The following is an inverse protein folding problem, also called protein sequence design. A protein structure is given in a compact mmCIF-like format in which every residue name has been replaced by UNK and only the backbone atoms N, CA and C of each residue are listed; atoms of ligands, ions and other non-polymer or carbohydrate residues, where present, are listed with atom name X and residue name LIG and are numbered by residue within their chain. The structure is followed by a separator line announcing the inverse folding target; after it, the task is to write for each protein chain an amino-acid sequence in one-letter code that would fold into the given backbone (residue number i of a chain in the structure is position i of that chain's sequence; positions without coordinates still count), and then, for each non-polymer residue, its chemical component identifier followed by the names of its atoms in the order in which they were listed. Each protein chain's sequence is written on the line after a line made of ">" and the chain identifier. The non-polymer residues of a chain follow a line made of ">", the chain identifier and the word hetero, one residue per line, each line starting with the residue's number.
data_IF_847760472962
#
_entry.id   IF_847760472962
#
_cell.length_a   1.000
_cell.length_b   1.000
_cell.length_c   1.000
_cell.angle_alpha   90.00
_cell.angle_beta   90.00
_cell.angle_gamma   90.00
#
_symmetry.space_group_name_H-M   'P 1'
#
loop_
_entity.id
_entity.type
_entity.pdbx_description
1 polymer ?
#
# COMPACT_ATOMS: atom_id res chain seq x y z
N UNK A 1 -14.40 0.51 -16.99
CA UNK A 1 -15.79 -0.44 -16.74
C UNK A 1 -15.68 -1.71 -17.10
N UNK A 2 -14.48 -2.43 -16.74
CA UNK A 2 -14.20 -3.84 -16.94
C UNK A 2 -13.17 -4.62 -16.09
N UNK A 3 -13.14 -4.16 -15.19
CA UNK A 3 -12.19 -5.08 -14.10
C UNK A 3 -13.16 -5.93 -13.23
N UNK A 4 -14.15 -6.05 -13.09
CA UNK A 4 -15.18 -6.63 -12.20
C UNK A 4 -15.97 -8.09 -12.13
N UNK A 5 -15.76 -8.71 -13.54
CA UNK A 5 -15.78 -9.93 -13.76
C UNK A 5 -14.67 -11.20 -14.25
N UNK A 6 -13.76 -10.69 -13.33
CA UNK A 6 -12.62 -12.17 -13.57
C UNK A 6 -12.86 -13.31 -13.33
N UNK A 7 -13.97 -13.77 -12.27
CA UNK A 7 -13.68 -14.94 -11.46
C UNK A 7 -15.43 -15.34 -11.04
N UNK A 8 -15.98 -14.87 -11.72
CA UNK A 8 -17.59 -14.87 -12.05
C UNK A 8 -18.02 -15.79 -12.90
N UNK A 9 -18.15 -16.90 -13.85
CA UNK A 9 -18.24 -18.19 -14.97
C UNK A 9 -17.94 -18.89 -14.58
N UNK A 10 -18.60 -20.00 -14.68
CA UNK A 10 -17.91 -21.38 -14.72
C UNK A 10 -17.22 -21.71 -15.97
N UNK A 11 -16.69 -20.88 -17.10
CA UNK A 11 -15.84 -20.92 -18.14
C UNK A 11 -14.74 -20.30 -18.03
N UNK A 12 -14.31 -19.52 -16.65
CA UNK A 12 -13.14 -18.95 -16.84
C UNK A 12 -11.90 -19.41 -15.78
N UNK A 13 -12.60 -20.56 -14.97
CA UNK A 13 -11.66 -21.14 -14.08
C UNK A 13 -10.57 -21.91 -15.19
N UNK A 14 -10.70 -22.47 -16.03
CA UNK A 14 -9.81 -23.12 -17.48
C UNK A 14 -9.02 -22.30 -17.72
N UNK A 15 -9.13 -20.72 -18.27
CA UNK A 15 -8.46 -20.04 -19.14
C UNK A 15 -7.02 -19.98 -17.64
N UNK A 16 -7.23 -19.51 -16.31
CA UNK A 16 -6.42 -18.79 -15.86
C UNK A 16 -5.36 -20.04 -15.34
N UNK A 17 -5.96 -21.52 -15.66
CA UNK A 17 -5.06 -22.47 -15.17
C UNK A 17 -3.51 -22.88 -16.64
N UNK A 18 -3.54 -22.14 -17.61
CA UNK A 18 -2.67 -22.04 -18.62
C UNK A 18 -2.23 -20.73 -18.36
N UNK A 19 -2.31 -19.63 -17.69
CA UNK A 19 -1.82 -18.60 -17.81
C UNK A 19 -0.81 -18.65 -16.64
N UNK A 20 0.46 -17.82 -17.18
CA UNK A 20 1.84 -17.90 -16.59
C UNK A 20 1.45 -16.98 -14.75
N UNK A 21 2.47 -17.01 -14.17
CA UNK A 21 2.27 -17.07 -13.06
C UNK A 21 2.74 -15.12 -13.25
N UNK A 22 3.67 -14.71 -14.14
CA UNK A 22 3.84 -13.41 -14.80
C UNK A 22 2.58 -12.48 -14.65
N UNK A 23 1.81 -13.62 -15.82
CA UNK A 23 0.86 -13.17 -16.57
C UNK A 23 -0.42 -13.64 -15.71
N UNK A 24 -0.50 -13.79 -14.71
CA UNK A 24 -1.50 -13.56 -13.50
C UNK A 24 -1.50 -12.32 -12.76
N UNK A 25 0.10 -12.50 -12.34
CA UNK A 25 0.65 -10.96 -11.47
C UNK A 25 0.36 -9.72 -11.90
N UNK A 26 0.48 -9.60 -13.95
CA UNK A 26 0.66 -8.31 -14.40
C UNK A 26 -0.78 -7.76 -14.23
N UNK A 27 -2.10 -9.28 -14.15
CA UNK A 27 -3.30 -8.55 -14.52
C UNK A 27 -3.96 -8.38 -12.75
N UNK A 28 -3.24 -8.75 -11.50
CA UNK A 28 -3.65 -8.88 -10.14
C UNK A 28 -1.79 -9.43 -9.47
N UNK A 29 -1.12 -7.89 -9.13
CA UNK A 29 -0.22 -8.21 -8.21
C UNK A 29 0.08 -8.25 -7.18
N UNK A 30 -1.60 -8.35 -6.60
CA UNK A 30 -1.81 -8.95 -4.98
C UNK A 30 -2.27 -10.40 -5.12
N UNK A 31 -2.13 -11.57 -6.54
CA UNK A 31 -1.35 -12.97 -6.79
C UNK A 31 -0.09 -12.98 -5.90
N UNK A 32 1.05 -12.32 -6.35
CA UNK A 32 2.19 -12.09 -4.68
C UNK A 32 1.79 -12.99 -3.74
N UNK A 33 1.42 -12.11 -2.97
CA UNK A 33 1.06 -12.76 -2.07
C UNK A 33 0.39 -14.11 -1.36
N UNK A 34 -0.35 -14.66 -2.48
CA UNK A 34 -0.67 -15.89 -2.80
C UNK A 34 0.45 -17.17 -3.01
N UNK A 35 1.14 -16.66 -4.36
CA UNK A 35 2.05 -17.27 -4.65
C UNK A 35 3.23 -17.44 -3.58
N UNK A 36 3.59 -16.50 -2.83
CA UNK A 36 4.33 -16.68 -1.76
C UNK A 36 3.80 -17.62 -0.76
N UNK A 37 2.69 -17.70 -0.22
CA UNK A 37 2.31 -18.50 0.58
C UNK A 37 2.57 -19.87 0.55
N UNK A 38 2.37 -20.34 -1.20
CA UNK A 38 2.61 -21.40 -1.66
C UNK A 38 3.58 -21.23 -1.97
N UNK A 39 4.53 -20.78 -1.56
CA UNK A 39 6.18 -21.01 -2.18
C UNK A 39 6.62 -20.93 -3.81
N UNK A 40 5.17 -20.32 -4.45
CA UNK A 40 5.58 -20.39 -6.31
C UNK A 40 6.51 -19.32 -6.59
N UNK A 41 7.62 -19.54 -6.91
CA UNK A 41 8.35 -18.76 -7.60
C UNK A 41 7.83 -18.10 -9.03
N UNK A 42 6.95 -16.89 -8.80
CA UNK A 42 6.89 -16.17 -10.00
C UNK A 42 7.93 -15.29 -10.78
N UNK A 43 8.81 -14.62 -9.38
CA UNK A 43 10.18 -13.84 -10.03
C UNK A 43 10.68 -14.21 -11.33
N UNK A 44 11.60 -16.05 -10.71
CA UNK A 44 12.47 -16.25 -11.36
C UNK A 44 11.81 -17.56 -13.18
N UNK A 45 10.98 -17.75 -12.58
CA UNK A 45 9.77 -19.10 -12.97
C UNK A 45 8.86 -18.61 -13.33
N UNK A 46 8.51 -17.44 -13.35
CA UNK A 46 7.06 -16.87 -13.85
C UNK A 46 6.72 -17.32 -14.81
N UNK A 47 7.14 -17.71 -15.87
CA UNK A 47 6.83 -18.34 -17.40
C UNK A 47 6.06 -19.33 -17.20
N UNK A 48 6.19 -20.28 -16.02
CA UNK A 48 5.54 -21.41 -16.12
C UNK A 48 3.88 -21.36 -15.83
N UNK A 49 3.29 -21.94 -16.33
CA UNK A 49 1.66 -21.92 -15.99
C UNK A 49 0.92 -22.10 -14.34
N UNK A 50 -0.04 -21.68 -14.22
CA UNK A 50 -0.16 -21.96 -12.85
C UNK A 50 -0.81 -23.61 -12.50
N UNK A 51 -0.98 -24.21 -13.19
CA UNK A 51 -1.35 -25.50 -13.38
C UNK A 51 0.15 -26.23 -13.00
N UNK A 52 1.34 -25.96 -14.30
CA UNK A 52 2.42 -26.55 -13.81
C UNK A 52 2.88 -26.43 -12.53
N UNK A 53 2.82 -25.09 -12.29
CA UNK A 53 3.56 -24.88 -10.58
C UNK A 53 3.20 -25.53 -9.55
N UNK A 54 1.79 -25.16 -9.65
CA UNK A 54 0.88 -26.18 -8.64
C UNK A 54 1.19 -27.93 -8.38
N UNK A 55 1.37 -28.43 -9.63
CA UNK A 55 1.37 -30.06 -9.86
C UNK A 55 2.96 -30.20 -9.62
N UNK A 56 4.12 -29.15 -9.77
CA UNK A 56 5.69 -29.13 -9.35
C UNK A 56 6.01 -29.16 -8.01
N UNK A 57 4.82 -28.39 -7.36
CA UNK A 57 4.56 -28.30 -5.65
C UNK A 57 3.54 -28.62 -4.65
N UNK A 58 3.27 -30.12 -5.42
CA UNK A 58 1.87 -30.60 -5.05
C UNK A 58 0.73 -29.95 -4.18
N UNK A 59 0.29 -28.67 -4.51
CA UNK A 59 -0.27 -27.69 -4.34
C UNK A 59 -1.70 -28.16 -5.43
N UNK A 60 -2.80 -28.01 -4.28
CA UNK A 60 -4.44 -28.32 -4.79
C UNK A 60 -4.28 -26.56 -5.88
N UNK A 61 -4.81 -27.44 -6.99
CA UNK A 61 -4.94 -26.37 -8.02
C UNK A 61 -6.38 -25.95 -7.50
N UNK A 62 -7.44 -26.13 -7.05
CA UNK A 62 -8.36 -25.90 -6.75
C UNK A 62 -8.50 -24.80 -5.26
N UNK A 63 -7.50 -24.90 -4.16
CA UNK A 63 -7.21 -24.63 -3.09
C UNK A 63 -6.82 -22.75 -3.29
N UNK A 64 -5.63 -22.61 -4.08
CA UNK A 64 -4.90 -21.63 -4.84
C UNK A 64 -5.66 -20.66 -5.40
N UNK A 65 -6.73 -21.18 -6.53
CA UNK A 65 -7.44 -20.67 -7.57
C UNK A 65 -8.48 -20.15 -6.47
N UNK A 66 -9.32 -20.75 -5.30
CA UNK A 66 -10.00 -20.01 -4.23
C UNK A 66 -9.41 -18.84 -3.59
N UNK A 67 -8.26 -18.89 -3.15
CA UNK A 67 -7.86 -18.12 -2.97
C UNK A 67 -7.23 -16.47 -3.61
N UNK A 68 -6.75 -17.23 -4.60
CA UNK A 68 -7.22 -15.96 -6.22
C UNK A 68 -8.16 -15.08 -6.52
N UNK A 69 -9.28 -16.37 -5.99
CA UNK A 69 -10.50 -15.22 -7.00
C UNK A 69 -10.92 -14.22 -5.53
N UNK A 70 -10.69 -14.70 -4.49
CA UNK A 70 -10.71 -14.10 -3.18
C UNK A 70 -9.70 -12.91 -2.88
N UNK A 71 -9.33 -12.61 -3.47
CA UNK A 71 -7.96 -11.94 -3.57
C UNK A 71 -8.76 -10.42 -4.33
N UNK A 72 -10.20 -10.20 -5.21
CA UNK A 72 -11.05 -9.49 -5.84
C UNK A 72 -11.94 -8.84 -5.36
N UNK A 73 -11.66 -9.00 -3.47
CA UNK A 73 -12.83 -8.11 -2.96
C UNK A 73 -12.06 -7.33 -1.92
N UNK A 74 -11.08 -6.38 -2.61
CA UNK A 74 -10.75 -4.76 -2.12
C UNK A 74 -11.56 -3.95 -3.00
N UNK A 75 -12.59 -3.56 -2.85
CA UNK A 75 -13.04 -2.66 -3.98
C UNK A 75 -11.69 -1.08 -4.10
N UNK A 76 -11.82 -1.08 -5.54
CA UNK A 76 -10.59 -0.06 -6.03
C UNK A 76 -10.73 1.43 -4.96
N UNK A 77 -9.60 1.57 -4.66
CA UNK A 77 -9.60 3.17 -3.92
C UNK A 77 -9.88 3.93 -4.97
N UNK A 78 -11.45 4.08 -5.28
CA UNK A 78 -12.36 5.23 -6.06
C UNK A 78 -13.58 5.40 -5.50
N UNK A 79 -13.57 5.59 -4.32
CA UNK A 79 -14.89 6.18 -3.82
C UNK A 79 -14.61 7.53 -2.81
N UNK A 80 -14.60 8.24 -4.01
CA UNK A 80 -14.86 9.97 -3.33
C UNK A 80 -15.49 10.05 -2.39
N UNK A 81 -16.11 9.41 -1.82
CA UNK A 81 -16.94 9.39 -0.44
C UNK A 81 -16.67 9.57 0.61
N UNK A 82 -14.96 9.50 0.42
CA UNK A 82 -14.58 10.23 1.60
C UNK A 82 -13.84 11.77 1.89
N UNK A 83 -14.32 12.53 0.54
CA UNK A 83 -14.18 13.94 0.67
C UNK A 83 -15.31 14.47 1.15
N UNK A 84 -15.79 14.13 2.14
CA UNK A 84 -17.30 14.96 2.91
C UNK A 84 -16.70 13.86 4.43
N UNK A 85 -15.71 13.57 4.55
CA UNK A 85 -15.37 13.19 6.16
C UNK A 85 -14.74 14.72 6.77
N UNK A 86 -15.33 14.69 8.25
CA UNK A 86 -14.52 15.70 9.21
C UNK A 86 -13.30 15.10 9.43
N UNK A 87 -12.25 16.26 9.54
CA UNK A 87 -11.08 16.49 10.18
C UNK A 87 -10.51 15.34 10.54
N UNK A 88 -10.76 14.77 11.79
CA UNK A 88 -10.62 13.52 12.81
C UNK A 88 -11.13 12.86 12.04
N UNK A 89 -12.05 12.27 11.38
CA UNK A 89 -12.26 10.71 10.77
C UNK A 89 -11.85 11.07 9.24
N UNK A 90 -11.28 11.96 9.18
CA UNK A 90 -9.92 11.77 7.76
C UNK A 90 -8.83 11.54 8.34
N UNK A 91 -8.55 11.50 9.26
CA UNK A 91 -7.42 11.54 9.72
C UNK A 91 -7.11 9.71 10.29
N UNK A 92 -8.38 9.31 10.72
CA UNK A 92 -8.23 8.09 10.96
C UNK A 92 -8.11 7.11 10.51
N UNK A 93 -8.88 7.22 9.11
CA UNK A 93 -8.94 6.67 7.52
C UNK A 93 -8.06 7.02 7.04
N UNK A 94 -7.29 7.72 7.03
CA UNK A 94 -5.82 7.48 6.16
C UNK A 94 -4.77 6.64 7.29
N UNK A 95 -4.80 6.61 8.49
CA UNK A 95 -4.01 5.59 9.11
C UNK A 95 -4.18 4.04 9.16
N UNK A 96 -5.65 4.26 8.94
CA UNK A 96 -6.41 2.76 8.85
C UNK A 96 -5.75 2.20 7.71
N UNK A 97 -6.26 3.48 6.48
CA UNK A 97 -6.73 2.48 5.31
C UNK A 97 -4.98 2.49 4.43
N UNK A 98 -4.38 3.62 4.25
CA UNK A 98 -3.21 4.26 4.01
C UNK A 98 -2.39 4.44 4.22
N UNK A 99 -1.92 4.16 5.96
CA UNK A 99 -0.94 4.07 6.22
C UNK A 99 -0.60 2.37 6.89
N UNK A 100 -1.45 2.22 6.71
CA UNK A 100 -2.12 0.44 6.92
C UNK A 100 -1.31 -0.52 5.73
N UNK A 101 -1.69 0.15 4.95
CA UNK A 101 -1.50 -0.53 3.42
C UNK A 101 0.13 -0.32 3.20
N UNK A 102 0.92 0.90 3.58
CA UNK A 102 1.95 0.84 2.91
C UNK A 102 2.88 0.38 3.97
N UNK A 103 2.68 -0.03 5.43
CA UNK A 103 3.10 -0.47 6.29
C UNK A 103 3.31 -2.06 6.02
N UNK A 104 2.21 -3.03 5.40
CA UNK A 104 2.42 -4.00 4.93
C UNK A 104 2.70 -4.32 3.37
N UNK A 105 2.65 -3.53 2.89
CA UNK A 105 3.19 -3.70 1.12
C UNK A 105 4.93 -2.83 0.81
N UNK A 106 5.37 -1.98 1.25
CA UNK A 106 6.43 -1.51 1.16
C UNK A 106 8.38 -2.98 1.75
N UNK A 107 7.84 -3.27 2.41
CA UNK A 107 9.00 -4.44 3.19
C UNK A 107 8.59 -5.26 2.39
N UNK A 108 7.49 -5.71 1.66
CA UNK A 108 7.50 -6.96 0.17
C UNK A 108 8.18 -6.20 -0.47
N UNK A 109 7.88 -4.99 -0.91
CA UNK A 109 8.56 -4.75 -2.14
C UNK A 109 10.14 -4.08 -2.19
N UNK A 110 10.50 -3.94 -0.92
CA UNK A 110 11.82 -3.65 -0.36
C UNK A 110 12.52 -4.92 -0.75
N UNK A 111 12.25 -5.88 0.21
CA UNK A 111 12.49 -7.70 -0.35
C UNK A 111 12.85 -8.57 -1.38
N UNK A 112 11.80 -8.06 -2.28
CA UNK A 112 12.00 -8.24 -3.79
C UNK A 112 12.73 -7.44 -4.65
N UNK A 113 12.77 -6.23 -4.48
CA UNK A 113 14.02 -5.25 -5.47
C UNK A 113 15.83 -5.71 -4.34
N UNK A 114 15.51 -6.36 -3.74
CA UNK A 114 17.24 -6.65 -3.17
C UNK A 114 17.13 -8.09 -3.73
N UNK A 115 15.82 -8.98 -3.55
CA UNK A 115 16.58 -10.06 -4.54
C UNK A 115 17.14 -9.96 -5.83
N UNK A 116 15.73 -9.36 -6.76
CA UNK A 116 16.01 -9.01 -8.33
C UNK A 116 17.72 -8.54 -8.62
N UNK A 117 17.88 -7.67 -7.82
CA UNK A 117 19.04 -7.41 -7.27
C UNK A 117 20.83 -7.88 -7.06
N UNK A 118 20.40 -8.79 -6.17
CA UNK A 118 21.36 -9.82 -6.13
C UNK A 118 21.27 -11.00 -7.18
N UNK A 119 20.38 -11.10 -7.92
CA UNK A 119 19.94 -12.10 -9.07
C UNK A 119 21.14 -11.64 -10.08
N UNK A 120 20.20 -10.19 -10.58
CA UNK A 120 20.15 -9.51 -12.08
C UNK A 120 21.67 -8.57 -11.98
N UNK A 121 21.91 -7.57 -10.66
CA UNK A 121 22.91 -6.65 -11.00
C UNK A 121 23.65 -6.75 -11.42
N UNK A 122 24.49 -7.85 -11.05
CA UNK A 122 25.60 -7.92 -12.37
C UNK A 122 26.07 -8.01 -13.60
N UNK A 123 24.68 -8.07 -14.20
CA UNK A 123 24.64 -8.58 -15.61
C UNK A 123 23.44 -7.18 -16.19
N UNK A 124 22.81 -6.09 -15.25
CA UNK A 124 22.53 -5.03 -15.26
C UNK A 124 21.99 -4.55 -14.36
N UNK A 125 23.79 -2.81 -14.04
CA UNK A 125 23.25 -2.25 -13.02
C UNK A 125 22.82 -1.16 -12.55
N UNK A 126 21.48 -1.11 -13.51
CA UNK A 126 20.01 -0.18 -13.19
C UNK A 126 19.41 -0.70 -12.18
N UNK A 127 19.68 -2.09 -12.21
CA UNK A 127 18.63 -2.92 -11.32
C UNK A 127 19.25 -2.51 -9.63
N UNK A 128 20.45 -2.55 -9.48
CA UNK A 128 21.15 -2.34 -8.38
C UNK A 128 20.59 -0.69 -7.75
N UNK A 129 20.67 0.30 -8.45
CA UNK A 129 20.12 1.37 -8.63
C UNK A 129 18.73 1.55 -8.13
N UNK A 130 17.92 0.75 -8.57
CA UNK A 130 16.46 0.65 -8.37
C UNK A 130 16.13 -0.03 -6.95
N UNK A 131 16.79 -0.99 -6.70
CA UNK A 131 16.72 -1.01 -5.04
C UNK A 131 17.55 -0.58 -3.98
N UNK A 132 18.76 0.63 -4.44
CA UNK A 132 19.24 2.11 -3.76
C UNK A 132 17.87 2.55 -3.57
N UNK A 133 17.79 3.16 -4.23
CA UNK A 133 16.63 4.11 -4.53
C UNK A 133 15.16 3.95 -3.88
N UNK A 134 14.55 2.27 -3.74
CA UNK A 134 13.57 2.12 -3.04
C UNK A 134 14.21 1.90 -1.87
N UNK A 135 14.88 1.42 -1.25
CA UNK A 135 15.93 1.67 0.13
C UNK A 135 15.25 2.84 0.93
N UNK A 136 15.61 3.50 0.24
CA UNK A 136 15.65 5.23 0.80
C UNK A 136 14.27 5.46 0.84
N UNK A 137 13.30 5.50 -0.37
CA UNK A 137 12.10 5.76 -0.31
C UNK A 137 11.26 4.89 0.84
N UNK A 138 11.56 3.56 0.96
CA UNK A 138 11.62 2.77 2.47
C UNK A 138 11.70 3.61 3.89
N UNK A 139 12.97 3.90 3.99
CA UNK A 139 13.22 5.23 5.26
C UNK A 139 12.30 5.78 5.08
N UNK A 140 12.11 6.87 3.96
CA UNK A 140 11.56 7.54 3.93
C UNK A 140 9.64 8.17 4.32
N UNK A 141 9.65 7.15 3.59
CA UNK A 141 7.72 6.97 4.20
C UNK A 141 7.98 6.23 5.68
N UNK A 142 8.52 5.45 6.12
CA UNK A 142 8.12 4.88 7.37
C UNK A 142 8.55 6.38 8.34
N UNK A 143 9.64 6.96 8.28
CA UNK A 143 9.83 8.20 8.90
C UNK A 143 8.68 9.10 8.57
N UNK A 144 7.95 9.56 7.66
CA UNK A 144 7.31 10.16 7.19
C UNK A 144 5.83 10.12 8.08
N UNK A 145 5.38 8.81 8.01
CA UNK A 145 3.96 8.43 8.42
C UNK A 145 4.14 8.10 9.82
N UNK A 146 5.74 8.03 10.48
CA UNK A 146 5.70 8.10 11.98
C UNK A 146 5.44 9.35 12.79
N UNK A 147 6.36 10.57 12.26
CA UNK A 147 6.01 11.79 12.18
C UNK A 147 4.08 12.18 11.86
N UNK A 148 3.93 12.03 10.99
CA UNK A 148 2.51 12.06 10.90
C UNK A 148 1.38 11.53 11.76
N UNK A 149 1.91 10.49 12.52
CA UNK A 149 0.99 9.52 13.71
C UNK A 149 1.11 10.22 14.79
N UNK A 150 2.51 10.43 15.06
CA UNK A 150 3.14 10.74 16.45
C UNK A 150 2.79 12.12 16.97
N UNK A 151 2.75 13.18 15.89
CA UNK A 151 3.24 14.54 16.19
C UNK A 151 1.95 15.25 15.48
N UNK A 152 1.55 15.11 14.28
CA UNK A 152 1.08 15.99 13.40
C UNK A 152 0.21 15.62 13.51
N UNK A 153 -0.85 14.40 13.41
CA UNK A 153 -1.93 14.06 13.44
C UNK A 153 -2.41 14.44 14.65
N UNK A 154 -1.95 14.16 15.88
CA UNK A 154 -2.74 14.48 17.17
C UNK A 154 -2.94 15.77 17.66
N UNK A 155 -1.62 16.71 16.99
CA UNK A 155 -1.55 18.15 17.26
C UNK A 155 -2.82 18.64 16.19
N UNK A 156 -3.39 18.22 15.26
CA UNK A 156 -4.44 18.68 14.53
C UNK A 156 -5.84 18.27 15.20
N UNK A 157 -6.01 16.77 15.65
CA UNK A 157 -6.91 16.73 16.43
C UNK A 157 -7.67 17.50 17.61
N UNK A 158 -6.32 17.90 18.42
CA UNK A 158 -6.39 19.10 19.50
C UNK A 158 -6.59 20.39 19.00
N UNK A 159 -6.26 20.75 17.39
CA UNK A 159 -6.87 21.94 16.90
C UNK A 159 -8.12 22.25 17.19
N UNK A 160 -8.95 21.11 16.65
CA UNK A 160 -10.42 20.11 16.28
C UNK A 160 -11.39 20.65 17.55
N UNK A 161 -10.63 19.92 18.16
CA UNK A 161 -11.41 19.87 19.50
C UNK A 161 -11.67 21.45 20.16
N UNK A 162 -10.29 22.25 20.15
CA UNK A 162 -10.28 23.08 21.02
C UNK A 162 -11.63 24.55 20.39
N UNK A 163 -11.54 24.63 18.70
CA UNK A 163 -12.58 25.38 17.70
C UNK A 163 -13.49 24.57 17.92
N UNK A 164 -13.49 23.38 18.16
CA UNK A 164 -15.19 22.94 18.52
C UNK A 164 -16.21 23.38 20.37
N UNK A 165 -15.09 23.54 20.60
CA UNK A 165 -15.25 24.32 22.09
C UNK A 165 -15.35 25.45 22.42
N UNK A 166 -14.63 26.28 21.40
CA UNK A 166 -15.01 27.59 21.51
C UNK A 166 -16.28 27.80 20.96
N UNK A 167 -16.53 27.14 20.00
CA UNK A 167 -18.07 27.11 19.31
C UNK A 167 -19.11 26.76 20.38
N UNK A 168 -19.17 26.18 21.38
CA UNK A 168 -20.18 25.88 22.74
C UNK A 168 -19.98 26.74 23.31
N UNK A 169 -18.53 27.09 23.74
CA UNK A 169 -18.50 28.31 24.63
C UNK A 169 -19.22 29.62 24.25
N UNK A 170 -20.37 30.70 24.58
CA UNK A 170 -20.63 31.74 24.08
C UNK A 170 -19.24 33.00 24.63
N UNK A 171 -18.79 33.32 23.37
CA UNK A 171 -17.52 33.74 23.58
C UNK A 171 -16.95 34.85 24.79
N UNK A 172 -16.48 34.03 25.83
CA UNK A 172 -16.13 35.00 26.94
C UNK A 172 -14.27 35.31 26.52
N UNK A 173 -14.55 36.80 26.51
CA UNK A 173 -13.26 37.45 26.69
C UNK A 173 -11.06 36.99 25.38
N UNK A 174 -11.58 37.99 25.18
CA UNK A 174 -10.12 38.78 24.14
C UNK A 174 -9.50 38.73 25.80
N UNK A 175 -8.15 37.61 25.56
CA UNK A 175 -6.83 37.44 26.04
C UNK A 175 -5.90 36.41 25.99
N UNK A 176 -5.32 35.76 25.19
CA UNK A 176 -4.89 34.78 26.04
C UNK A 176 -4.21 33.79 24.27
N UNK A 177 -2.64 34.31 23.88
CA UNK A 177 -2.34 33.74 22.64
C UNK A 177 -1.77 32.43 23.32
N UNK A 178 -2.28 31.45 22.48
CA UNK A 178 -1.84 29.90 22.25
C UNK A 178 -0.44 29.78 22.13
N UNK A 179 0.70 29.99 23.22
CA UNK A 179 2.06 29.41 23.04
C UNK A 179 2.00 28.11 22.15
N UNK A 180 2.36 28.53 20.41
CA UNK A 180 3.05 27.22 19.85
C UNK A 180 4.42 26.75 20.46
N UNK A 181 4.67 26.01 20.68
CA UNK A 181 6.05 25.26 20.82
C UNK A 181 6.55 25.55 20.15
N UNK A 182 7.76 26.30 20.18
CA UNK A 182 9.00 26.95 18.96
C UNK A 182 9.92 26.05 18.61
N UNK A 183 9.35 25.14 18.01
CA UNK A 183 10.48 24.17 17.38
C UNK A 183 10.12 23.69 15.39
N UNK A 184 8.63 24.16 14.85
CA UNK A 184 8.91 24.02 13.42
C UNK A 184 9.46 24.91 12.73
N UNK A 185 10.98 25.34 12.70
CA UNK A 185 11.36 26.21 11.91
C UNK A 185 11.10 25.36 10.32
N UNK A 186 10.21 26.04 9.75
CA UNK A 186 9.98 25.15 8.02
C UNK A 186 11.25 26.20 7.40
N UNK A 187 12.27 25.50 7.70
CA UNK A 187 13.14 25.96 6.70
C UNK A 187 12.59 26.37 5.45
N UNK A 188 12.29 27.64 4.84
CA UNK A 188 11.56 28.08 3.32
C UNK A 188 12.44 27.35 2.08
N UNK A 189 12.58 26.53 1.90
CA UNK A 189 13.04 26.04 0.74
C UNK A 189 12.18 26.67 -0.12
N UNK A 190 11.87 27.43 -0.86
CA UNK A 190 11.58 27.80 -1.93
C UNK A 190 11.77 27.14 -3.25
N UNK A 191 10.97 26.44 -3.62
CA UNK A 191 11.06 25.94 -4.93
C UNK A 191 9.68 26.26 -5.93
N UNK A 192 10.30 27.41 -6.52
CA UNK A 192 9.26 27.92 -8.13
C UNK A 192 9.99 26.84 -8.48
N UNK A 193 9.01 26.38 -9.28
CA UNK A 193 8.20 25.64 -10.73
C UNK A 193 6.36 25.46 -10.84
#
# INVERSE_FOLDING_TARGET
>A
MKMEKMYNSNNDSDLVRDFTLSQILIRNFKASVVFEKYNLDFCCSGNKSLLTACSENAIDYKEILTELNNLTIVQGYTNHKHFNLGIISLIDYIISYHHGFVRNIIPVIATHTQIIASIHGKTNPKILEVARIFSILYKDLKQHMMKEEEIIFPYIKQLVMASNNLSKAERPYSQGVLKIPYSLELKSNTVVL
#
